data_IF_552610686161
#
_entry.id   IF_552610686161
#
_cell.length_a   1.000
_cell.length_b   1.000
_cell.length_c   1.000
_cell.angle_alpha   90.00
_cell.angle_beta   90.00
_cell.angle_gamma   90.00
#
_symmetry.space_group_name_H-M   'P 1'
#
loop_
_entity.id
_entity.type
_entity.pdbx_description
1 polymer ?
#
# COMPACT_ATOMS: atom_id res chain seq x y z
N UNK A 1 -12.51 -2.55 26.89
CA UNK A 1 -13.34 -2.82 25.21
C UNK A 1 -14.35 -2.57 25.35
N UNK A 2 -15.24 -1.39 24.77
CA UNK A 2 -16.91 -1.55 24.91
C UNK A 2 -17.68 -2.79 23.83
N UNK A 3 -19.13 -2.44 24.08
CA UNK A 3 -20.07 -3.71 23.77
C UNK A 3 -19.64 -3.25 22.08
N UNK A 4 -19.96 -2.45 21.49
CA UNK A 4 -19.78 -1.57 20.10
C UNK A 4 -18.47 -2.03 19.57
N UNK A 5 -17.69 -1.93 20.33
CA UNK A 5 -16.53 -1.95 19.70
C UNK A 5 -15.97 -3.76 19.00
N UNK A 6 -16.31 -4.60 20.36
CA UNK A 6 -16.05 -6.10 20.27
C UNK A 6 -17.53 -6.07 18.84
N UNK A 7 -18.35 -5.73 19.01
CA UNK A 7 -19.32 -6.48 17.50
C UNK A 7 -18.93 -5.53 16.21
N UNK A 8 -18.10 -4.46 16.08
CA UNK A 8 -17.71 -3.88 15.03
C UNK A 8 -16.40 -4.75 14.57
N UNK A 9 -15.75 -5.17 15.27
CA UNK A 9 -14.72 -6.36 15.41
C UNK A 9 -15.67 -7.65 14.68
N UNK A 10 -16.77 -7.88 15.56
CA UNK A 10 -17.14 -9.91 15.43
C UNK A 10 -18.07 -9.60 14.14
N UNK A 11 -18.41 -8.52 13.68
CA UNK A 11 -18.66 -8.41 12.61
C UNK A 11 -18.15 -8.09 10.84
N UNK A 12 -17.06 -8.19 11.10
CA UNK A 12 -15.98 -8.01 10.31
C UNK A 12 -16.10 -9.78 9.58
N UNK A 13 -16.45 -10.01 8.33
CA UNK A 13 -16.37 -11.20 7.51
C UNK A 13 -14.60 -11.89 7.54
N UNK A 14 -14.08 -10.97 7.57
CA UNK A 14 -12.44 -11.00 7.62
C UNK A 14 -12.14 -11.13 9.05
N UNK A 15 -11.37 -12.31 9.01
CA UNK A 15 -10.62 -12.30 10.70
C UNK A 15 -9.56 -11.82 11.05
N UNK A 16 -8.41 -12.19 9.79
CA UNK A 16 -6.92 -11.84 9.81
C UNK A 16 -6.87 -10.91 8.53
N UNK A 17 -5.73 -10.16 8.76
CA UNK A 17 -4.96 -8.98 7.68
C UNK A 17 -4.86 -9.68 6.61
N UNK A 18 -4.59 -10.59 6.66
CA UNK A 18 -3.45 -11.60 5.37
C UNK A 18 -4.43 -12.14 4.58
N UNK A 19 -6.15 -12.14 5.06
CA UNK A 19 -7.72 -12.32 4.31
C UNK A 19 -7.91 -11.23 3.19
N UNK A 20 -6.97 -10.29 3.80
CA UNK A 20 -7.11 -8.58 3.30
C UNK A 20 -7.13 -8.80 1.64
N UNK A 21 -7.56 -8.41 0.60
CA UNK A 21 -7.28 -8.60 -0.46
C UNK A 21 -6.32 -7.11 -1.16
N UNK A 22 -6.33 -6.57 -0.57
CA UNK A 22 -5.76 -4.63 -0.66
C UNK A 22 -4.18 -5.38 0.19
N UNK A 23 -4.17 -6.03 0.90
CA UNK A 23 -2.98 -6.73 1.99
C UNK A 23 -2.23 -7.36 0.89
N UNK A 24 -2.79 -8.31 0.74
CA UNK A 24 -2.52 -9.28 -0.61
C UNK A 24 -1.93 -8.57 -2.11
N UNK A 25 -2.06 -7.50 -2.44
CA UNK A 25 -1.98 -7.37 -3.65
C UNK A 25 -0.52 -5.80 -3.05
N UNK A 26 -0.90 -5.65 -1.27
CA UNK A 26 0.34 -4.75 -1.45
C UNK A 26 1.41 -5.58 -1.50
N UNK A 27 1.13 -7.14 -1.23
CA UNK A 27 2.71 -7.99 -0.87
C UNK A 27 3.28 -7.95 -2.07
N UNK A 28 2.39 -8.06 -3.23
CA UNK A 28 2.84 -8.46 -4.59
C UNK A 28 3.36 -7.14 -5.28
N UNK A 29 2.86 -6.11 -4.76
CA UNK A 29 3.71 -4.64 -5.51
C UNK A 29 4.80 -4.98 -4.37
N UNK A 30 4.93 -5.04 -3.41
CA UNK A 30 6.23 -4.89 -3.08
C UNK A 30 7.35 -5.55 -3.41
N UNK A 31 6.88 -6.77 -3.93
CA UNK A 31 7.83 -7.84 -4.34
C UNK A 31 8.17 -7.16 -6.00
N UNK A 32 6.83 -6.61 -6.70
CA UNK A 32 7.51 -5.84 -8.05
C UNK A 32 8.21 -4.79 -7.97
N UNK A 33 8.74 -4.15 -6.59
CA UNK A 33 9.51 -2.63 -6.46
C UNK A 33 10.57 -3.46 -6.02
N UNK A 34 10.99 -4.29 -5.47
CA UNK A 34 12.20 -5.01 -5.17
C UNK A 34 12.28 -5.29 -6.23
N UNK A 35 12.34 -6.39 -7.65
CA UNK A 35 12.39 -6.81 -8.61
C UNK A 35 12.81 -5.22 -9.47
N UNK A 36 12.10 -4.64 -9.60
CA UNK A 36 12.11 -3.39 -10.41
C UNK A 36 13.63 -2.68 -10.07
N UNK A 37 13.39 -2.16 -9.04
CA UNK A 37 14.73 -1.30 -8.42
C UNK A 37 16.13 -2.49 -8.38
N UNK A 38 16.15 -3.37 -8.66
CA UNK A 38 17.03 -4.14 -9.07
C UNK A 38 18.34 -4.07 -10.08
N UNK A 39 17.39 -2.98 -11.09
CA UNK A 39 18.06 -2.55 -12.24
C UNK A 39 18.37 -1.49 -12.32
N UNK A 40 18.25 -0.61 -11.14
CA UNK A 40 18.51 0.66 -11.20
C UNK A 40 19.80 0.97 -11.04
N UNK A 41 20.50 1.90 -11.19
CA UNK A 41 21.64 2.54 -10.94
C UNK A 41 22.11 2.21 -9.78
N UNK A 42 23.48 2.06 -9.38
CA UNK A 42 24.13 1.60 -8.28
C UNK A 42 23.88 2.70 -7.44
N UNK A 43 24.05 3.49 -8.02
CA UNK A 43 23.90 5.08 -7.20
C UNK A 43 22.52 5.49 -6.53
N UNK A 44 21.58 4.88 -6.60
CA UNK A 44 20.04 5.07 -6.39
C UNK A 44 20.13 4.02 -5.12
N UNK A 45 20.89 3.44 -4.89
CA UNK A 45 21.09 2.04 -3.94
C UNK A 45 20.45 2.61 -2.47
N UNK A 46 21.23 4.22 -2.35
CA UNK A 46 21.08 4.98 -0.97
C UNK A 46 19.30 6.19 -1.55
N UNK A 47 19.27 6.31 -2.56
CA UNK A 47 18.41 7.19 -2.82
C UNK A 47 17.05 6.77 -3.33
N UNK A 48 16.76 7.11 -4.65
CA UNK A 48 15.49 6.04 -5.07
C UNK A 48 15.01 5.18 -4.84
N UNK A 49 15.85 4.08 -5.26
CA UNK A 49 15.43 2.73 -4.81
C UNK A 49 15.15 2.30 -3.64
N UNK A 50 15.80 3.06 -2.64
CA UNK A 50 15.56 2.87 -0.87
C UNK A 50 14.35 3.49 -0.80
N UNK A 51 14.38 4.73 -1.03
CA UNK A 51 12.84 5.22 -0.92
C UNK A 51 11.17 4.62 -1.41
N UNK A 52 11.69 3.88 -2.38
CA UNK A 52 10.38 2.91 -3.59
C UNK A 52 10.54 2.15 -2.44
N UNK A 53 11.59 1.20 -1.71
CA UNK A 53 11.52 -0.04 -1.36
C UNK A 53 10.63 0.40 -0.04
N UNK A 54 10.80 1.30 0.66
CA UNK A 54 10.48 2.17 1.78
C UNK A 54 9.13 2.15 1.77
N UNK A 55 8.63 3.07 1.29
CA UNK A 55 7.13 3.44 0.64
C UNK A 55 6.64 2.29 0.42
N UNK A 56 6.64 1.13 -0.26
CA UNK A 56 6.33 0.02 -1.39
C UNK A 56 5.86 -1.00 0.19
N UNK A 57 6.84 -0.94 1.05
CA UNK A 57 6.45 -1.96 2.37
C UNK A 57 5.19 -1.15 3.40
N UNK A 58 5.50 0.40 3.47
CA UNK A 58 5.01 0.71 4.01
C UNK A 58 3.04 0.79 4.20
N UNK A 59 2.92 0.10 2.52
CA UNK A 59 1.45 -0.31 2.31
C UNK A 59 0.59 -1.10 2.68
N UNK A 60 1.59 -2.39 2.56
CA UNK A 60 0.70 -3.65 3.11
C UNK A 60 0.90 -3.35 5.03
N UNK A 61 1.96 -2.68 6.00
CA UNK A 61 2.46 -2.44 7.01
C UNK A 61 1.36 -1.49 7.47
N UNK A 62 1.01 -0.95 6.89
CA UNK A 62 -0.37 0.17 7.81
C UNK A 62 -1.52 -0.37 7.46
N UNK A 63 -2.01 -1.23 6.35
CA UNK A 63 -3.62 -2.36 6.44
C UNK A 63 -3.40 -3.00 6.93
N UNK A 64 -2.00 -3.87 7.63
CA UNK A 64 -2.31 -4.67 8.47
C UNK A 64 -2.20 -3.89 10.26
N UNK A 65 -1.38 -2.80 10.22
CA UNK A 65 -1.61 -2.54 11.48
C UNK A 65 -3.21 -1.84 12.13
N UNK A 66 -3.63 -1.18 10.56
CA UNK A 66 -4.88 -0.47 10.86
C UNK A 66 -5.67 -1.38 11.32
N UNK A 67 -6.11 -3.02 10.31
CA UNK A 67 -6.88 -3.89 10.83
C UNK A 67 -6.68 -4.57 12.60
N UNK A 68 -5.36 -4.35 13.02
CA UNK A 68 -5.70 -4.71 13.96
C UNK A 68 -5.83 -4.00 15.12
N UNK A 69 -6.40 -2.55 14.72
CA UNK A 69 -7.02 -1.39 15.73
C UNK A 69 -8.37 -1.87 16.06
N UNK A 70 -8.81 -1.94 17.15
CA UNK A 70 -10.69 -2.01 17.36
C UNK A 70 -11.09 -1.02 17.19
N UNK A 71 -10.84 0.32 17.23
CA UNK A 71 -11.84 1.68 16.32
C UNK A 71 -11.89 1.97 15.14
N UNK A 72 -12.37 1.79 14.31
CA UNK A 72 -12.77 2.11 13.09
C UNK A 72 -11.97 3.63 12.54
N UNK A 73 -12.39 4.47 13.36
CA UNK A 73 -11.66 5.52 13.23
C UNK A 73 -10.01 5.55 13.55
N UNK A 74 -9.54 4.41 14.58
CA UNK A 74 -7.99 4.03 13.90
C UNK A 74 -7.88 3.63 12.91
N UNK A 75 -8.41 2.90 12.66
CA UNK A 75 -8.05 1.94 11.36
C UNK A 75 -8.28 2.58 10.27
N UNK A 76 -9.13 4.12 10.12
CA UNK A 76 -9.23 4.64 9.07
C UNK A 76 -7.60 5.30 8.71
N UNK A 77 -7.21 5.99 10.25
CA UNK A 77 -6.21 6.68 9.94
C UNK A 77 -4.81 5.52 9.35
N UNK A 78 -4.61 5.11 9.54
CA UNK A 78 -3.72 4.09 9.04
C UNK A 78 -3.95 3.62 7.58
N UNK A 79 -5.46 3.50 7.19
CA UNK A 79 -5.93 3.65 5.75
C UNK A 79 -5.11 5.15 4.68
N UNK A 80 -5.17 6.32 5.67
CA UNK A 80 -5.42 7.23 4.93
C UNK A 80 -4.08 7.50 4.84
N UNK A 81 -3.09 6.68 5.33
CA UNK A 81 -1.49 6.70 5.91
C UNK A 81 -1.28 5.92 4.23
N UNK A 82 -2.43 4.51 4.13
CA UNK A 82 -1.57 3.57 2.85
C UNK A 82 -1.84 4.53 1.71
N UNK A 83 -3.04 5.23 1.67
CA UNK A 83 -3.39 6.65 0.85
C UNK A 83 -2.20 7.44 0.10
N UNK A 84 -1.79 8.28 1.27
CA UNK A 84 -0.69 8.84 1.15
C UNK A 84 0.62 8.17 0.49
N UNK A 85 0.92 6.79 1.27
CA UNK A 85 1.92 6.05 0.37
C UNK A 85 1.67 5.45 -0.88
N UNK A 86 1.27 4.99 -0.97
CA UNK A 86 -0.08 4.87 -2.77
C UNK A 86 0.88 6.16 -3.88
N UNK A 87 -0.26 7.78 -3.65
CA UNK A 87 0.29 8.63 -3.84
C UNK A 87 1.80 8.64 -4.16
N UNK A 88 2.60 8.96 -2.59
CA UNK A 88 4.19 8.58 -3.00
C UNK A 88 5.03 7.78 -3.90
N UNK A 89 4.27 6.47 -3.76
CA UNK A 89 4.68 5.28 -4.26
C UNK A 89 4.95 5.63 -6.04
N UNK A 90 3.68 6.00 -6.52
CA UNK A 90 2.89 6.66 -7.82
C UNK A 90 3.94 7.48 -8.22
N UNK A 91 4.74 8.49 -7.36
CA UNK A 91 5.04 9.50 -7.81
C UNK A 91 6.48 9.03 -8.22
N UNK A 92 7.04 8.47 -7.29
CA UNK A 92 8.69 7.68 -7.29
C UNK A 92 8.63 6.77 -8.28
N UNK A 93 7.60 6.00 -8.94
CA UNK A 93 7.87 5.24 -10.28
C UNK A 93 7.51 6.28 -11.74
N UNK A 94 6.80 7.66 -11.58
CA UNK A 94 6.84 8.19 -12.91
C UNK A 94 8.45 8.63 -13.07
N UNK A 95 8.55 9.24 -11.36
CA UNK A 95 10.06 9.54 -11.44
C UNK A 95 11.46 8.57 -12.05
N UNK A 96 11.12 7.35 -11.88
CA UNK A 96 11.70 6.37 -12.54
C UNK A 96 11.70 6.26 -14.00
N UNK A 97 10.59 6.42 -14.26
CA UNK A 97 10.23 6.26 -15.86
C UNK A 97 10.59 8.06 -16.08
N UNK A 98 10.64 9.00 -15.89
CA UNK A 98 11.19 10.06 -16.50
C UNK A 98 12.74 10.05 -16.17
N UNK A 99 13.40 9.48 -15.30
CA UNK A 99 15.06 9.24 -15.37
C UNK A 99 15.28 8.38 -16.22
N UNK A 100 14.91 7.56 -17.20
CA UNK A 100 14.71 5.98 -18.07
C UNK A 100 15.14 5.00 -17.13
N UNK A 101 15.06 5.06 -16.02
CA UNK A 101 15.30 3.53 -15.33
C UNK A 101 14.23 2.79 -15.46
N UNK A 102 13.03 2.89 -15.86
CA UNK A 102 12.44 1.99 -16.37
C UNK A 102 11.22 2.12 -17.62
N UNK A 103 11.16 1.43 -18.40
CA UNK A 103 10.37 1.32 -19.86
C UNK A 103 8.63 1.92 -19.47
N UNK A 104 8.45 2.57 -20.18
CA UNK A 104 6.74 3.31 -20.08
C UNK A 104 5.71 1.91 -20.11
N UNK A 105 6.00 0.70 -20.15
CA UNK A 105 5.12 -0.92 -20.07
C UNK A 105 4.94 -0.71 -18.79
N UNK A 106 6.35 -1.20 -18.17
CA UNK A 106 6.57 -1.42 -16.83
C UNK A 106 6.27 -0.44 -15.93
N UNK A 107 5.98 0.81 -16.41
CA UNK A 107 5.51 2.05 -15.50
C UNK A 107 3.98 1.95 -15.06
N UNK A 108 3.49 1.69 -16.77
CA UNK A 108 1.51 1.58 -16.52
C UNK A 108 1.60 0.55 -15.92
N UNK A 109 1.60 -0.73 -16.16
CA UNK A 109 1.40 -2.40 -14.93
C UNK A 109 1.44 -1.44 -13.78
N UNK A 110 3.00 -1.20 -13.03
CA UNK A 110 2.75 -0.65 -11.82
C UNK A 110 1.65 0.49 -11.08
N UNK A 111 1.63 1.69 -11.99
CA UNK A 111 0.71 2.63 -11.72
C UNK A 111 -0.81 1.77 -11.49
N UNK A 112 -0.73 1.24 -12.49
CA UNK A 112 -2.69 0.50 -12.43
C UNK A 112 -2.60 -0.65 -10.96
N UNK A 113 -1.89 -1.46 -10.83
CA UNK A 113 -1.64 -1.82 -9.57
C UNK A 113 -2.06 -1.44 -8.11
N UNK A 114 -0.94 0.29 -8.01
CA UNK A 114 -0.96 1.17 -7.61
C UNK A 114 -2.44 1.64 -7.14
N UNK A 115 -3.11 2.13 -8.32
CA UNK A 115 -4.38 2.53 -8.02
C UNK A 115 -5.21 2.13 -7.56
N UNK A 116 -5.44 0.50 -8.31
CA UNK A 116 -6.17 -0.46 -7.21
C UNK A 116 -6.49 -0.26 -6.15
N UNK A 117 -5.30 -0.73 -5.55
CA UNK A 117 -5.30 -0.69 -4.17
C UNK A 117 -5.49 0.51 -3.44
N UNK A 118 -5.24 1.78 -4.14
CA UNK A 118 -5.70 2.82 -3.84
C UNK A 118 -7.78 3.14 -3.94
N UNK A 119 -7.89 2.79 -4.93
CA UNK A 119 -9.36 2.74 -5.10
C UNK A 119 -10.37 1.56 -4.40
N UNK A 120 -9.75 0.83 -3.58
CA UNK A 120 -10.02 -0.23 -3.10
C UNK A 120 -9.71 0.14 -1.47
N UNK A 121 -8.43 0.82 -1.08
CA UNK A 121 -8.37 0.99 0.05
C UNK A 121 -9.50 2.28 0.76
N UNK A 122 -9.95 3.37 -0.29
CA UNK A 122 -10.54 4.66 -0.24
C UNK A 122 -12.12 4.01 -0.67
N UNK A 123 -12.53 3.18 -0.87
CA UNK A 123 -13.87 2.20 -0.70
C UNK A 123 -13.71 1.56 0.85
N UNK A 124 -12.99 0.88 1.35
CA UNK A 124 -12.86 0.32 2.97
C UNK A 124 -13.34 1.46 3.63
N UNK A 125 -12.65 2.32 3.79
CA UNK A 125 -12.38 3.71 4.52
C UNK A 125 -13.84 4.37 4.99
N UNK A 126 -14.70 3.96 3.44
CA UNK A 126 -15.87 4.61 3.31
C UNK A 126 -16.70 3.21 4.12
N UNK A 127 -16.65 2.30 4.19
CA UNK A 127 -17.22 1.22 4.67
C UNK A 127 -17.25 1.32 5.74
N UNK A 128 -16.20 2.13 6.76
CA UNK A 128 -15.73 1.65 8.44
C UNK A 128 -16.49 3.05 9.15
N UNK A 129 -17.64 3.95 8.18
CA UNK A 129 -17.74 5.14 8.36
C UNK A 129 -17.20 6.26 9.13
#
# INVERSE_FOLDING_TARGET
MTNVEINANKNRKIKIFKDLRIWQEGIKLVKDIYLLSKKFPKDEIYGLSSQMRRCAVSIPSNIAEGFRRYHNKEYKQFLYITLGSCAELETQVIISHELDYIKEEAKEEIVEKIQYICKMTSRLIKKLG
#
